data_IF_711518203513
#
_entry.id   IF_711518203513
#
_cell.length_a   1.000
_cell.length_b   1.000
_cell.length_c   1.000
_cell.angle_alpha   90.00
_cell.angle_beta   90.00
_cell.angle_gamma   90.00
#
_symmetry.space_group_name_H-M   'P 1'
#
loop_
_entity.id
_entity.type
_entity.pdbx_description
1 polymer ?
#
# COMPACT_ATOMS: atom_id res chain seq x y z
N UNK A 1 -5.11 3.87 22.98
CA UNK A 1 -4.23 3.78 23.01
C UNK A 1 -3.37 2.65 22.75
N UNK A 2 -2.01 2.46 22.08
CA UNK A 2 -1.25 0.99 22.15
C UNK A 2 -0.42 1.28 23.74
N UNK A 3 -0.60 -0.30 24.36
CA UNK A 3 0.77 -0.85 25.22
C UNK A 3 1.74 -0.05 25.07
N UNK A 4 2.45 -0.21 25.97
CA UNK A 4 4.18 -0.11 26.21
C UNK A 4 5.43 -0.73 25.23
N UNK A 5 4.74 -2.17 24.79
CA UNK A 5 4.99 -3.04 24.18
C UNK A 5 5.06 -2.86 22.80
N UNK A 6 3.81 -2.14 21.95
CA UNK A 6 3.02 -2.27 21.12
C UNK A 6 4.13 -0.41 20.98
N UNK A 7 4.19 0.64 21.71
CA UNK A 7 4.88 2.14 21.09
C UNK A 7 6.67 1.42 20.73
N UNK A 8 7.41 0.37 21.62
CA UNK A 8 8.34 -0.29 21.32
C UNK A 8 8.89 -0.74 20.00
N UNK A 9 7.98 -1.63 20.12
CA UNK A 9 7.83 -2.44 18.47
C UNK A 9 7.54 -1.30 17.29
N UNK A 10 7.06 -0.35 17.14
CA UNK A 10 6.81 -0.07 16.47
C UNK A 10 7.91 1.53 16.36
N UNK A 11 8.16 2.01 17.37
CA UNK A 11 9.52 2.81 17.19
C UNK A 11 10.57 1.46 16.53
N UNK A 12 11.01 0.55 16.86
CA UNK A 12 11.97 -0.56 16.48
C UNK A 12 11.88 -0.37 14.84
N UNK A 13 10.75 -0.51 14.31
CA UNK A 13 10.41 -0.85 13.16
C UNK A 13 10.98 0.22 12.09
N UNK A 14 10.38 1.58 12.73
CA UNK A 14 10.61 2.64 12.18
C UNK A 14 11.89 2.81 12.05
N UNK A 15 13.01 2.85 13.35
CA UNK A 15 14.40 3.28 13.02
C UNK A 15 14.90 1.98 12.04
N UNK A 16 14.39 0.34 11.29
CA UNK A 16 14.83 -0.05 10.94
C UNK A 16 14.54 0.20 9.36
N UNK A 17 13.68 0.89 9.35
CA UNK A 17 13.39 1.27 7.79
C UNK A 17 13.96 2.30 7.90
N UNK A 18 14.27 3.48 8.90
CA UNK A 18 15.45 4.30 8.22
C UNK A 18 16.84 4.02 7.89
N UNK A 19 17.10 2.58 8.98
CA UNK A 19 18.69 2.64 8.74
C UNK A 19 18.71 1.58 7.14
N UNK A 20 17.35 0.62 6.32
CA UNK A 20 17.52 0.59 5.17
C UNK A 20 17.49 1.70 4.24
N UNK A 21 16.86 2.46 4.45
CA UNK A 21 16.79 3.39 3.40
C UNK A 21 18.18 4.52 2.95
N UNK A 22 18.68 4.81 3.88
CA UNK A 22 20.11 5.30 4.05
C UNK A 22 21.24 4.50 3.72
N UNK A 23 21.02 3.17 3.55
CA UNK A 23 21.94 2.14 3.05
C UNK A 23 21.69 1.61 1.19
N UNK A 24 20.32 2.34 1.30
CA UNK A 24 20.18 2.13 -0.34
C UNK A 24 20.48 3.37 -0.87
N UNK A 25 20.39 4.49 -0.18
CA UNK A 25 20.81 6.13 -0.64
C UNK A 25 22.41 5.54 -1.02
N UNK A 26 22.93 5.28 -0.02
CA UNK A 26 24.59 5.07 -0.05
C UNK A 26 25.09 4.29 -1.32
N UNK A 27 24.37 2.74 -1.12
CA UNK A 27 24.62 2.16 -2.35
C UNK A 27 23.68 2.67 -3.89
N UNK A 28 22.71 3.57 -3.86
CA UNK A 28 22.65 4.44 -5.35
C UNK A 28 23.75 5.27 -5.63
N UNK A 29 24.08 6.16 -4.57
CA UNK A 29 25.09 6.99 -4.80
C UNK A 29 26.66 6.12 -5.45
N UNK A 30 27.37 5.16 -4.45
CA UNK A 30 28.09 4.41 -5.22
C UNK A 30 27.95 3.85 -6.93
N UNK A 31 27.06 3.48 -7.14
CA UNK A 31 26.69 2.70 -8.23
C UNK A 31 26.15 3.90 -9.23
N UNK A 32 25.94 5.09 -8.82
CA UNK A 32 25.43 6.07 -10.02
C UNK A 32 26.51 6.86 -9.93
N UNK A 33 26.98 7.42 -9.12
CA UNK A 33 28.09 8.34 -8.81
C UNK A 33 27.23 9.39 -8.44
N UNK A 34 25.94 10.16 -8.45
CA UNK A 34 24.99 10.73 -7.97
C UNK A 34 24.89 11.19 -6.66
N UNK A 35 24.96 12.04 -5.75
CA UNK A 35 24.19 11.97 -4.41
C UNK A 35 22.76 11.76 -3.84
N UNK A 36 22.39 10.42 -3.30
CA UNK A 36 21.44 9.95 -2.80
C UNK A 36 21.21 10.38 -1.31
N UNK A 37 20.38 10.67 -0.97
CA UNK A 37 20.03 10.76 0.38
C UNK A 37 18.58 10.82 0.87
N UNK A 38 18.15 10.39 2.35
CA UNK A 38 17.09 9.91 2.97
C UNK A 38 16.04 11.54 2.87
N UNK A 39 14.90 10.83 2.10
CA UNK A 39 14.00 12.21 2.83
C UNK A 39 13.18 11.88 3.77
N UNK A 40 13.76 12.39 4.79
CA UNK A 40 13.07 12.47 6.18
C UNK A 40 11.60 13.59 6.53
N UNK A 41 11.22 13.52 5.60
CA UNK A 41 9.18 14.37 5.56
C UNK A 41 8.61 13.00 5.82
N UNK A 42 7.88 13.35 6.90
CA UNK A 42 6.33 12.27 7.27
C UNK A 42 5.54 12.94 6.48
N UNK A 43 4.32 11.83 6.15
CA UNK A 43 3.38 12.20 5.08
C UNK A 43 4.46 12.25 3.19
N UNK A 44 4.87 11.22 3.49
CA UNK A 44 5.11 11.45 1.81
C UNK A 44 5.83 9.70 1.54
N UNK A 45 5.93 9.32 0.28
CA UNK A 45 5.95 7.95 -0.27
C UNK A 45 8.08 8.52 -0.83
N UNK A 46 8.10 9.52 -0.45
CA UNK A 46 9.31 9.81 -0.74
C UNK A 46 10.27 9.29 0.25
N UNK A 47 11.46 8.41 0.05
CA UNK A 47 11.98 7.19 1.07
C UNK A 47 13.68 7.85 0.89
N UNK A 48 14.21 8.18 -0.60
CA UNK A 48 15.15 8.12 -1.02
C UNK A 48 15.20 9.35 -2.13
N UNK A 49 15.86 10.52 -2.09
CA UNK A 49 15.69 11.55 -3.27
C UNK A 49 17.41 11.57 -4.02
N UNK A 50 17.48 11.83 -5.26
CA UNK A 50 18.27 12.36 -5.91
C UNK A 50 18.15 13.66 -6.85
N UNK A 51 18.53 14.74 -6.26
CA UNK A 51 18.25 16.05 -6.60
C UNK A 51 18.82 16.26 -8.27
N UNK A 52 19.68 15.97 -8.04
CA UNK A 52 21.10 15.91 -9.88
C UNK A 52 20.06 15.17 -10.77
N UNK A 53 19.37 14.31 -10.53
CA UNK A 53 18.71 13.49 -11.73
C UNK A 53 17.05 13.22 -12.02
N UNK A 54 16.66 14.09 -10.70
CA UNK A 54 15.13 14.59 -10.02
C UNK A 54 14.61 13.15 -10.22
N UNK A 55 15.17 12.19 -9.39
CA UNK A 55 15.13 11.18 -8.80
C UNK A 55 13.92 10.86 -7.57
N UNK A 56 12.56 10.39 -7.63
CA UNK A 56 12.41 10.15 -5.84
C UNK A 56 11.87 8.83 -5.77
N UNK A 57 12.20 8.38 -4.75
CA UNK A 57 11.83 6.41 -4.55
C UNK A 57 11.05 6.40 -3.36
N UNK A 58 10.40 5.70 -3.97
CA UNK A 58 9.74 5.05 -2.62
C UNK A 58 10.10 3.75 -2.18
N UNK A 59 10.85 3.07 -0.91
CA UNK A 59 11.58 2.04 -0.94
C UNK A 59 10.55 1.47 -0.39
N UNK A 60 10.52 -0.23 -1.04
CA UNK A 60 9.65 -1.23 -0.35
C UNK A 60 11.29 -2.65 -0.03
N UNK A 61 11.00 -2.45 1.02
CA UNK A 61 11.57 -3.65 1.75
C UNK A 61 11.22 -5.48 1.87
N UNK A 62 11.54 -5.79 1.55
CA UNK A 62 10.72 -7.52 1.64
C UNK A 62 12.24 -8.59 1.89
N UNK A 63 11.21 -9.12 3.06
CA UNK A 63 11.56 -10.76 3.60
C UNK A 63 11.11 -11.66 2.79
N UNK A 64 10.02 -11.84 1.91
CA UNK A 64 9.53 -12.66 1.23
C UNK A 64 8.97 -12.32 0.00
N UNK A 65 7.52 -12.88 -0.59
CA UNK A 65 7.19 -12.26 -2.18
C UNK A 65 6.08 -11.38 -2.11
N UNK A 66 6.13 -10.29 -1.50
CA UNK A 66 5.54 -9.25 -1.00
C UNK A 66 5.64 -8.22 0.53
N UNK A 67 5.37 -6.98 0.17
CA UNK A 67 5.46 -6.23 1.03
C UNK A 67 4.25 -5.29 1.14
N UNK A 68 3.70 -4.18 2.64
CA UNK A 68 2.64 -3.59 1.58
C UNK A 68 3.65 -1.75 1.36
N UNK A 69 2.34 -1.35 0.62
CA UNK A 69 3.26 -0.35 -0.15
C UNK A 69 1.81 0.61 0.62
N UNK A 70 1.00 0.76 1.17
CA UNK A 70 0.07 1.55 1.59
C UNK A 70 -0.64 1.02 2.51
N UNK A 71 -1.29 2.10 3.81
CA UNK A 71 -2.14 1.43 4.41
C UNK A 71 -2.92 2.97 5.08
N UNK A 72 -4.14 2.92 4.81
CA UNK A 72 -5.28 3.76 5.12
C UNK A 72 -6.36 2.91 5.49
N UNK A 73 -7.09 3.73 6.59
CA UNK A 73 -8.59 3.47 6.87
C UNK A 73 -9.36 3.31 5.13
N UNK A 74 -10.12 2.69 5.58
CA UNK A 74 -11.76 2.28 4.34
C UNK A 74 -12.21 3.71 4.32
N UNK A 75 -12.50 4.15 5.07
CA UNK A 75 -13.38 5.47 5.43
C UNK A 75 -12.26 6.56 4.60
N UNK A 76 -11.35 6.87 4.77
CA UNK A 76 -10.17 7.87 4.27
C UNK A 76 -9.89 7.60 2.61
N UNK A 77 -10.20 6.28 2.15
CA UNK A 77 -10.30 5.98 0.89
C UNK A 77 -11.44 6.32 0.51
N UNK A 78 -12.80 5.88 1.10
CA UNK A 78 -14.42 6.36 0.03
C UNK A 78 -13.94 7.53 0.34
N UNK A 79 -13.71 8.47 1.28
CA UNK A 79 -14.29 10.01 1.42
C UNK A 79 -13.25 10.72 0.29
N UNK A 80 -11.80 9.98 -0.18
CA UNK A 80 -10.80 10.62 -0.88
C UNK A 80 -11.33 10.30 -2.37
N UNK A 81 -12.10 9.03 -2.58
CA UNK A 81 -13.12 9.21 -3.96
C UNK A 81 -14.16 9.68 -4.06
N UNK A 82 -14.53 9.82 -3.08
CA UNK A 82 -16.16 10.46 -2.36
C UNK A 82 -16.94 8.99 -3.21
N UNK A 83 -16.63 7.87 -2.87
CA UNK A 83 -17.45 6.80 -2.65
C UNK A 83 -18.85 7.15 -1.31
N UNK A 84 -19.61 6.61 -1.92
CA UNK A 84 -21.36 6.43 -1.45
C UNK A 84 -22.15 5.23 -1.88
N UNK A 85 -23.42 5.06 -1.22
CA UNK A 85 -23.88 4.00 -1.51
C UNK A 85 -23.75 2.86 -1.09
N UNK A 86 -24.15 1.99 -2.27
CA UNK A 86 -23.75 0.68 -1.71
C UNK A 86 -22.43 -0.05 -1.74
N UNK A 87 -21.90 0.81 -2.89
CA UNK A 87 -20.44 0.82 -2.82
C UNK A 87 -19.52 0.64 -1.70
N UNK A 88 -19.70 2.00 -0.79
CA UNK A 88 -19.59 2.09 0.96
C UNK A 88 -19.76 1.13 1.63
N UNK A 89 -21.06 0.67 1.15
CA UNK A 89 -21.45 0.07 2.00
C UNK A 89 -20.35 -1.36 1.97
N UNK A 90 -19.97 -2.12 0.52
CA UNK A 90 -18.93 -2.99 0.11
C UNK A 90 -17.62 -2.59 0.72
N UNK A 91 -17.00 -1.76 0.74
CA UNK A 91 -16.18 -1.68 1.36
C UNK A 91 -16.06 -1.34 3.32
N UNK A 92 -17.52 -1.01 3.38
CA UNK A 92 -17.73 -1.69 4.97
C UNK A 92 -17.46 -3.29 5.45
N UNK A 93 -18.26 -4.33 4.79
CA UNK A 93 -18.23 -5.28 4.71
C UNK A 93 -17.24 -6.12 4.02
N UNK A 94 -16.34 -5.80 2.69
CA UNK A 94 -15.12 -6.38 2.65
C UNK A 94 -14.16 -5.87 3.50
N UNK A 95 -14.33 -4.94 4.52
CA UNK A 95 -13.10 -4.45 5.38
C UNK A 95 -13.33 -4.72 6.49
N UNK A 96 -14.59 -4.99 7.01
CA UNK A 96 -14.98 -4.70 8.30
C UNK A 96 -15.34 -3.28 8.78
N UNK A 97 -16.13 -3.49 9.91
CA UNK A 97 -16.88 -2.73 10.61
C UNK A 97 -16.08 -2.49 12.21
N UNK A 98 -16.01 -1.51 13.04
CA UNK A 98 -15.16 -1.39 14.40
C UNK A 98 -16.16 -1.85 15.11
N UNK A 99 -15.84 -2.26 16.14
CA UNK A 99 -16.43 -3.52 16.78
C UNK A 99 -16.98 -4.91 16.69
N UNK A 100 -16.78 -5.14 15.31
CA UNK A 100 -17.21 -6.41 14.51
C UNK A 100 -16.67 -7.46 15.83
N UNK A 101 -17.05 -8.77 16.03
CA UNK A 101 -15.97 -10.12 16.12
C UNK A 101 -15.72 -10.90 14.95
N UNK A 102 -14.72 -10.77 15.13
CA UNK A 102 -13.96 -11.49 13.55
C UNK A 102 -13.90 -12.89 14.35
N UNK A 103 -13.63 -13.26 15.69
CA UNK A 103 -13.75 -14.91 16.08
C UNK A 103 -13.84 -15.69 14.58
N UNK A 104 -13.59 -16.89 15.00
CA UNK A 104 -13.91 -18.10 13.68
C UNK A 104 -14.11 -18.17 11.93
N UNK A 105 -12.97 -16.99 11.79
CA UNK A 105 -12.34 -17.38 10.32
C UNK A 105 -14.05 -16.09 9.85
N UNK A 106 -14.79 -15.52 10.56
CA UNK A 106 -15.75 -14.46 9.99
C UNK A 106 -15.20 -13.69 9.00
N UNK A 107 -14.16 -13.16 8.96
CA UNK A 107 -13.76 -12.34 7.94
C UNK A 107 -13.75 -12.88 6.66
N UNK A 108 -12.83 -14.37 6.29
CA UNK A 108 -12.90 -14.85 5.09
C UNK A 108 -14.35 -15.32 4.86
N UNK A 109 -15.47 -15.28 5.24
CA UNK A 109 -16.40 -15.10 4.62
C UNK A 109 -17.49 -13.94 4.29
N UNK A 110 -17.21 -12.92 5.08
CA UNK A 110 -17.54 -11.79 4.67
C UNK A 110 -17.34 -11.51 3.79
N UNK A 111 -16.19 -11.53 3.07
CA UNK A 111 -15.72 -11.22 1.82
C UNK A 111 -16.58 -11.95 0.81
N UNK A 112 -17.01 -12.93 0.78
CA UNK A 112 -17.48 -13.50 -0.05
C UNK A 112 -19.03 -13.92 -0.36
N UNK A 113 -19.94 -13.02 0.80
CA UNK A 113 -21.02 -13.00 1.30
C UNK A 113 -22.42 -12.57 0.27
N UNK A 114 -21.64 -11.43 -0.78
CA UNK A 114 -22.47 -11.01 -1.72
C UNK A 114 -21.88 -10.68 -2.85
N UNK A 115 -22.50 -11.33 -3.85
CA UNK A 115 -21.57 -11.50 -5.33
C UNK A 115 -21.56 -10.30 -5.85
N UNK A 116 -22.81 -10.07 -6.12
CA UNK A 116 -23.37 -8.81 -6.34
C UNK A 116 -22.50 -7.12 -5.89
N UNK A 117 -22.63 -7.14 -4.82
CA UNK A 117 -21.82 -6.03 -4.14
C UNK A 117 -20.17 -6.24 -4.56
N UNK A 118 -19.54 -7.22 -4.34
CA UNK A 118 -18.33 -7.81 -4.77
C UNK A 118 -18.09 -7.67 -6.53
N UNK A 119 -19.25 -7.75 -7.01
CA UNK A 119 -18.55 -7.13 -8.53
C UNK A 119 -19.08 -5.71 -8.82
N UNK A 120 -19.79 -5.11 -7.91
CA UNK A 120 -19.51 -3.21 -7.87
C UNK A 120 -18.26 -3.22 -7.69
N UNK A 121 -17.60 -4.07 -5.72
CA UNK A 121 -16.48 -3.40 -5.99
C UNK A 121 -15.03 -3.35 -6.82
N UNK A 122 -15.05 -5.22 -7.70
CA UNK A 122 -14.12 -5.24 -8.88
C UNK A 122 -14.79 -4.51 -9.95
N UNK A 123 -15.18 -3.95 -9.97
CA UNK A 123 -15.88 -3.12 -11.34
C UNK A 123 -15.31 -1.69 -10.64
N UNK A 124 -15.58 -1.10 -9.88
CA UNK A 124 -15.14 0.25 -9.74
C UNK A 124 -13.37 -0.03 -9.57
N UNK A 125 -12.64 -1.15 -8.82
CA UNK A 125 -11.39 -1.16 -9.16
C UNK A 125 -10.61 -0.96 -10.09
N UNK A 126 -11.71 -1.42 -11.03
CA UNK A 126 -11.32 -1.50 -12.84
C UNK A 126 -11.06 -0.17 -13.33
N UNK A 127 -12.53 0.31 -13.26
CA UNK A 127 -12.79 1.78 -13.75
C UNK A 127 -11.84 2.63 -13.00
N UNK A 128 -11.59 2.51 -11.93
CA UNK A 128 -10.22 3.55 -11.30
C UNK A 128 -8.76 3.15 -11.26
N UNK A 129 -8.38 1.73 -11.52
CA UNK A 129 -7.11 1.87 -11.70
C UNK A 129 -5.94 2.24 -12.03
N UNK A 130 -6.39 3.51 -12.66
CA UNK A 130 -4.77 4.49 -12.57
C UNK A 130 -5.00 4.99 -11.33
N UNK A 131 -6.06 5.74 -11.45
CA UNK A 131 -6.38 6.75 -9.60
C UNK A 131 -5.78 5.93 -8.62
N UNK A 132 -6.59 4.69 -8.32
CA UNK A 132 -6.67 3.75 -7.43
C UNK A 132 -4.29 3.50 -7.10
N UNK A 133 -3.70 3.00 -8.54
CA UNK A 133 -2.17 3.36 -8.58
C UNK A 133 -1.38 4.52 -8.15
N UNK A 134 -2.13 6.02 -8.82
CA UNK A 134 -1.33 6.93 -8.06
C UNK A 134 -1.39 7.07 -6.29
N UNK A 135 -2.67 6.68 -6.09
CA UNK A 135 -2.92 7.05 -4.48
C UNK A 135 -2.20 6.00 -3.85
N UNK A 136 -1.82 4.93 -4.17
CA UNK A 136 -1.54 3.41 -3.01
C UNK A 136 0.19 3.90 -3.61
N UNK A 137 0.63 4.50 -5.18
CA UNK A 137 2.47 3.91 -5.21
C UNK A 137 2.94 5.09 -5.66
N UNK A 138 2.23 5.74 -6.54
CA UNK A 138 3.23 6.98 -6.68
C UNK A 138 2.76 8.40 -6.12
N UNK A 139 1.71 8.67 -5.20
CA UNK A 139 1.77 9.64 -4.42
C UNK A 139 1.17 9.33 -2.64
N UNK A 140 0.07 8.60 -2.63
CA UNK A 140 0.22 7.81 -1.66
C UNK A 140 -1.02 9.45 -0.94
N UNK A 141 -1.76 8.48 0.04
CA UNK A 141 -2.79 9.86 0.60
C UNK A 141 -3.10 9.48 2.43
N UNK A 142 -2.97 10.57 2.69
CA UNK A 142 -2.73 10.19 4.15
C UNK A 142 -4.06 11.34 5.03
N UNK A 143 -4.08 10.98 6.31
CA UNK A 143 -5.28 11.80 7.02
C UNK A 143 -4.53 12.71 8.14
N UNK A 144 -4.32 13.56 7.34
CA UNK A 144 -3.45 14.45 8.83
C UNK A 144 -4.25 14.58 10.28
N UNK A 145 -3.67 13.92 11.16
CA UNK A 145 -4.13 13.77 12.60
C UNK A 145 -4.83 15.32 12.96
N UNK A 146 -4.55 16.10 12.96
CA UNK A 146 -4.36 17.83 13.13
C UNK A 146 -5.32 18.09 12.50
N UNK A 147 -5.41 18.38 11.32
CA UNK A 147 -6.34 19.23 10.67
C UNK A 147 -7.45 17.92 10.29
N UNK A 148 -7.69 16.95 9.85
CA UNK A 148 -8.22 15.90 9.98
C UNK A 148 -8.56 16.03 8.35
N UNK A 149 -7.98 16.42 7.69
CA UNK A 149 -8.09 16.77 6.35
C UNK A 149 -7.30 15.46 5.47
N UNK A 150 -7.64 15.14 3.93
CA UNK A 150 -6.92 14.07 3.56
C UNK A 150 -6.06 14.65 2.64
N UNK A 151 -4.64 14.63 2.53
CA UNK A 151 -3.68 14.88 2.13
C UNK A 151 -3.25 14.07 1.27
N UNK A 152 -2.77 14.68 -0.06
CA UNK A 152 -2.27 13.67 -1.23
C UNK A 152 -0.37 13.86 -1.10
N UNK A 153 0.20 12.78 -0.94
CA UNK A 153 1.64 12.97 -0.91
C UNK A 153 2.49 13.49 -2.63
N UNK A 154 3.73 14.15 -2.27
CA UNK A 154 4.42 14.31 -3.42
C UNK A 154 4.74 12.90 -4.02
N UNK A 155 4.54 12.95 -5.12
CA UNK A 155 4.92 12.01 -5.90
C UNK A 155 6.34 11.68 -5.86
N UNK A 156 6.65 10.11 -6.53
CA UNK A 156 7.52 9.63 -6.35
C UNK A 156 7.67 8.98 -8.20
N UNK A 157 9.12 9.19 -8.80
CA UNK A 157 8.88 8.52 -10.30
C UNK A 157 9.48 7.06 -10.01
N UNK A 158 10.40 6.98 -9.03
CA UNK A 158 11.10 5.61 -9.13
C UNK A 158 10.36 4.98 -7.75
N UNK A 159 11.26 3.57 -7.64
CA UNK A 159 10.95 2.45 -6.61
C UNK A 159 12.34 1.83 -6.59
N UNK A 160 12.47 1.44 -5.19
CA UNK A 160 13.67 0.62 -5.07
C UNK A 160 12.84 -1.02 -4.16
N UNK A 161 13.34 -1.82 -4.49
CA UNK A 161 13.08 -2.92 -4.34
C UNK A 161 14.23 -3.66 -3.58
N UNK A 162 14.11 -3.66 -2.22
CA UNK A 162 15.23 -3.88 -1.45
C UNK A 162 14.53 -5.56 -0.79
N UNK A 163 15.55 -6.75 -1.07
CA UNK A 163 15.42 -8.11 -0.35
C UNK A 163 16.37 -7.71 1.07
N UNK A 164 16.07 -7.94 1.64
CA UNK A 164 16.89 -7.91 3.29
C UNK A 164 17.21 -8.90 3.21
N UNK A 165 16.50 -10.27 3.05
CA UNK A 165 17.30 -11.79 2.95
C UNK A 165 18.91 -11.53 2.08
N UNK A 166 18.67 -11.38 1.54
CA UNK A 166 19.84 -11.29 -0.23
C UNK A 166 21.01 -9.81 0.11
N UNK A 167 20.07 -8.78 0.40
CA UNK A 167 20.94 -7.69 0.15
C UNK A 167 20.48 -7.04 -0.93
N UNK A 168 20.02 -7.79 -2.14
CA UNK A 168 19.58 -7.31 -3.29
C UNK A 168 19.10 -6.14 -3.40
N UNK A 169 19.06 -5.10 -3.94
CA UNK A 169 18.92 -3.86 -4.60
C UNK A 169 18.24 -3.98 -6.01
N UNK A 170 17.08 -3.51 -6.11
CA UNK A 170 16.47 -3.25 -7.82
C UNK A 170 15.91 -2.33 -8.32
N UNK A 171 15.73 -1.25 -9.15
CA UNK A 171 15.07 0.10 -8.99
C UNK A 171 13.99 -0.21 -10.24
N UNK A 172 13.19 0.13 -10.18
CA UNK A 172 11.88 0.38 -11.37
C UNK A 172 11.38 1.49 -11.13
N UNK A 173 11.27 2.30 -12.75
CA UNK A 173 10.23 3.20 -13.10
C UNK A 173 9.39 3.44 -12.59
N UNK A 174 8.59 4.18 -12.43
CA UNK A 174 6.99 4.27 -11.80
C UNK A 174 5.95 3.95 -12.80
N UNK A 175 6.89 4.59 -13.97
CA UNK A 175 5.91 4.65 -15.51
C UNK A 175 5.36 3.01 -15.89
N UNK A 176 6.57 2.20 -16.06
CA UNK A 176 6.85 1.11 -16.19
C UNK A 176 5.61 0.01 -15.59
N UNK A 177 5.61 0.59 -14.33
CA UNK A 177 4.87 -0.29 -13.42
C UNK A 177 3.45 0.57 -13.82
N UNK A 178 3.25 1.85 -13.89
CA UNK A 178 1.97 2.27 -14.69
C UNK A 178 1.52 1.91 -15.68
N UNK A 179 2.42 1.64 -17.13
CA UNK A 179 1.90 0.92 -18.31
C UNK A 179 1.41 -0.75 -18.20
N UNK A 180 2.11 -1.14 -16.80
CA UNK A 180 1.51 -2.54 -16.31
C UNK A 180 0.46 -2.71 -16.11
N UNK A 181 -0.37 -1.04 -14.98
CA UNK A 181 -1.67 -1.32 -14.37
C UNK A 181 -2.32 -0.72 -16.25
N UNK A 182 -1.93 -0.58 -16.74
CA UNK A 182 -3.57 -0.12 -18.10
C UNK A 182 -3.56 -0.60 -18.91
N UNK A 183 -2.99 -2.22 -18.58
CA UNK A 183 -2.93 -3.69 -19.60
C UNK A 183 -3.44 -4.51 -18.70
N UNK A 184 -3.83 -4.36 -17.55
CA UNK A 184 -3.92 -5.35 -16.00
C UNK A 184 -5.78 -5.19 -15.99
N UNK A 185 -5.61 -5.82 -15.09
CA UNK A 185 -7.32 -5.93 -14.34
C UNK A 185 -7.45 -5.94 -12.70
N UNK A 186 -8.11 -5.83 -11.64
CA UNK A 186 -8.73 -6.48 -10.86
C UNK A 186 -9.42 -7.45 -10.70
N UNK A 187 -9.35 -8.68 -9.64
CA UNK A 187 -10.17 -9.68 -9.76
C UNK A 187 -10.14 -10.11 -8.18
N UNK A 188 -11.46 -10.84 -8.29
CA UNK A 188 -11.64 -11.30 -6.71
C UNK A 188 -11.42 -12.83 -7.28
N UNK A 189 -10.27 -13.43 -6.35
CA UNK A 189 -9.86 -14.77 -5.49
C UNK A 189 -10.41 -14.98 -4.60
N UNK A 190 -11.09 -16.03 -4.16
CA UNK A 190 -12.04 -16.12 -3.11
C UNK A 190 -12.64 -15.46 -2.30
N UNK A 191 -11.36 -14.78 -1.43
CA UNK A 191 -11.69 -13.61 -0.30
C UNK A 191 -10.87 -12.54 -0.41
N UNK A 192 -10.22 -12.20 -1.24
CA UNK A 192 -8.88 -11.31 -1.76
C UNK A 192 -8.90 -10.66 -3.06
N UNK A 193 -8.73 -9.22 -3.37
CA UNK A 193 -8.76 -8.39 -4.20
C UNK A 193 -7.44 -8.51 -4.92
N UNK A 194 -7.15 -9.36 -6.02
CA UNK A 194 -5.68 -8.85 -6.88
C UNK A 194 -6.18 -8.23 -7.72
N UNK A 195 -4.62 -7.65 -8.42
CA UNK A 195 -4.19 -6.98 -9.54
C UNK A 195 -3.25 -7.94 -10.37
N UNK A 196 -3.81 -8.26 -11.66
CA UNK A 196 -3.07 -9.31 -12.18
C UNK A 196 -2.83 -8.63 -13.48
N UNK A 197 -1.78 -8.94 -14.17
CA UNK A 197 -1.19 -8.26 -15.37
C UNK A 197 -2.16 -8.72 -16.82
N UNK A 198 -1.40 -8.66 -17.91
CA UNK A 198 -1.86 -9.47 -19.06
C UNK A 198 -1.60 -10.81 -19.08
N UNK A 199 -0.56 -10.55 -18.58
CA UNK A 199 0.22 -12.17 -18.46
C UNK A 199 -0.51 -12.96 -17.21
N UNK A 200 -1.47 -12.93 -16.23
CA UNK A 200 -1.55 -13.36 -15.23
C UNK A 200 -0.85 -13.11 -14.21
N UNK A 201 0.04 -12.44 -14.04
CA UNK A 201 1.25 -12.21 -13.13
C UNK A 201 0.49 -11.59 -11.64
N UNK A 202 0.47 -11.59 -10.87
CA UNK A 202 -0.24 -11.08 -9.80
C UNK A 202 0.60 -9.94 -9.01
N UNK A 203 0.63 -8.60 -9.09
CA UNK A 203 1.33 -7.36 -8.79
C UNK A 203 0.90 -6.77 -7.64
N UNK A 204 -0.61 -6.63 -7.19
CA UNK A 204 -1.24 -6.07 -5.97
C UNK A 204 -2.01 -7.25 -5.50
N UNK A 205 -2.36 -6.77 -4.31
CA UNK A 205 -3.49 -7.27 -3.63
C UNK A 205 -3.73 -6.67 -2.17
N UNK A 206 -5.11 -6.55 -2.20
CA UNK A 206 -6.07 -5.99 -1.07
C UNK A 206 -5.98 -6.76 0.02
N UNK A 207 -5.40 -6.66 1.57
CA UNK A 207 -5.73 -7.14 2.42
C UNK A 207 -6.05 -6.36 3.30
N UNK A 208 -7.06 -7.17 4.16
CA UNK A 208 -8.05 -6.47 5.88
C UNK A 208 -7.03 -6.78 6.72
N UNK A 209 -6.54 -5.86 7.11
CA UNK A 209 -5.78 -5.55 8.75
C UNK A 209 -6.77 -5.97 9.86
N UNK A 210 -6.99 -6.89 10.09
CA UNK A 210 -7.32 -7.81 11.33
C UNK A 210 -6.36 -9.06 11.68
N UNK A 211 -6.26 -8.54 13.24
CA UNK A 211 -5.76 -9.66 13.89
C UNK A 211 -5.69 -10.06 15.32
N UNK A 212 -7.33 -10.67 15.44
CA UNK A 212 -7.42 -10.95 17.03
C UNK A 212 -8.94 -11.28 16.53
N UNK A 213 -9.65 -11.90 17.86
CA UNK A 213 -11.06 -11.94 18.13
C UNK A 213 -11.91 -10.85 17.85
N UNK A 214 -11.40 -9.26 17.72
CA UNK A 214 -12.25 -8.31 17.65
C UNK A 214 -11.64 -6.88 16.86
N UNK A 215 -11.98 -6.26 16.06
CA UNK A 215 -12.26 -4.74 15.62
C UNK A 215 -12.33 -4.24 16.55
N UNK A 216 -11.34 -3.81 16.94
CA UNK A 216 -10.84 -2.13 17.68
C UNK A 216 -10.58 -0.94 16.60
N UNK A 217 -10.99 -0.33 17.12
CA UNK A 217 -11.23 1.06 16.70
C UNK A 217 -9.84 1.65 15.61
N UNK A 218 -8.78 0.53 15.26
CA UNK A 218 -8.02 1.12 14.66
C UNK A 218 -7.95 -0.11 13.44
N UNK A 219 -8.20 -0.97 12.99
CA UNK A 219 -8.41 -2.25 12.32
C UNK A 219 -9.21 -2.52 11.28
N UNK A 220 -9.79 -1.25 11.06
CA UNK A 220 -10.37 -1.00 9.48
C UNK A 220 -9.84 -0.46 8.40
N UNK A 221 -8.50 -1.31 8.59
CA UNK A 221 -7.69 -0.85 7.51
C UNK A 221 -7.16 -1.40 6.48
N UNK A 222 -7.62 -0.97 4.87
CA UNK A 222 -7.16 -0.96 3.62
C UNK A 222 -5.49 -1.11 3.61
N UNK A 223 -5.28 -2.48 3.60
CA UNK A 223 -3.87 -2.34 3.25
C UNK A 223 -3.36 -2.87 2.32
N UNK A 224 -2.78 -1.88 0.83
CA UNK A 224 -2.34 -2.58 -0.12
C UNK A 224 -0.77 -3.50 0.15
N UNK A 225 -0.80 -4.31 -0.76
CA UNK A 225 0.46 -5.15 -0.67
C UNK A 225 0.52 -5.22 -2.07
N UNK A 226 1.99 -5.11 -2.61
CA UNK A 226 2.78 -5.14 -3.95
C UNK A 226 3.21 -6.59 -4.02
N UNK A 227 3.73 -6.63 -4.80
CA UNK A 227 4.49 -7.52 -5.04
C UNK A 227 6.04 -7.30 -6.17
N UNK A 228 6.73 -7.95 -6.16
CA UNK A 228 8.02 -7.33 -6.98
C UNK A 228 7.61 -7.34 -8.38
N UNK A 229 7.82 -5.90 -9.26
CA UNK A 229 7.26 -5.86 -10.63
C UNK A 229 7.99 -6.51 -11.77
N UNK A 230 7.53 -6.92 -12.43
CA UNK A 230 8.14 -7.71 -13.86
C UNK A 230 7.84 -6.97 -14.80
N UNK A 231 8.73 -5.51 -14.57
CA UNK A 231 8.93 -4.82 -15.74
C UNK A 231 10.00 -4.87 -16.40
#
# INVERSE_FOLDING_TARGET
>A
MGTATQKKAGSTAKRQGHALERKSADRLTESTGFHHITDGANNTKRDVICEDLEFYYSQKSVSGKNTQCHLTSWNVWCDYFNITGELRQWFGLFFGTPGEDVSNGAHSQRRVVDSELNDLGVKWFNDHKMETFDAIVRNGIFLNRKTKQIEVGEPVNKMIWYNKKTGDLKTFNIQDIADVIEGGQWVMQPSTLWFVDANGNKLFHLQMKGSGKKFTSGYHSLMFHIHEPQV
#
